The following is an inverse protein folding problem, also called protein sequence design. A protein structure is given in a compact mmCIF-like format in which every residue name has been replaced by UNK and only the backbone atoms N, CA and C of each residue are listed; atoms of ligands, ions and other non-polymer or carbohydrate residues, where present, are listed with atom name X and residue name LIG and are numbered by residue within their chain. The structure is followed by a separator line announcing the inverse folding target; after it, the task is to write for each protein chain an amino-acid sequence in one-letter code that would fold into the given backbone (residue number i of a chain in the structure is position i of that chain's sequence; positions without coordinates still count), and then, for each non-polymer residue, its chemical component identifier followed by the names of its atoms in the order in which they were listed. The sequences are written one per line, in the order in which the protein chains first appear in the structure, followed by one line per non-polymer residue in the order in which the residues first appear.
data_IF_206170875310
#
_entry.id   IF_206170875310
#
_cell.length_a   1.000
_cell.length_b   1.000
_cell.length_c   1.000
_cell.angle_alpha   90.00
_cell.angle_beta   90.00
_cell.angle_gamma   90.00
#
_symmetry.space_group_name_H-M   'P 1'
#
loop_
_entity.id
_entity.type
_entity.pdbx_description
1 polymer ?
#
# COMPACT_ATOMS: atom_id res chain seq x y z
N UNK A 1 -12.61 14.04 -0.11
CA UNK A 1 -11.87 14.46 1.41
C UNK A 1 -10.76 13.60 0.29
N UNK A 2 -9.73 13.66 0.72
CA UNK A 2 -7.86 13.03 0.17
C UNK A 2 -7.51 11.96 1.22
N UNK A 3 -7.42 10.29 0.61
CA UNK A 3 -7.68 9.37 1.61
C UNK A 3 -6.46 9.55 2.27
N UNK A 4 -4.78 10.29 1.92
CA UNK A 4 -3.79 9.95 2.73
C UNK A 4 -4.49 10.94 4.01
N UNK A 5 -5.13 11.81 4.31
CA UNK A 5 -5.63 12.57 5.32
C UNK A 5 -6.40 11.73 6.39
N UNK A 6 -6.96 10.79 5.89
CA UNK A 6 -7.94 9.70 6.96
C UNK A 6 -7.35 8.92 7.61
N UNK A 7 -5.99 8.29 6.26
CA UNK A 7 -5.04 7.07 6.62
C UNK A 7 -4.44 7.73 8.29
N UNK A 8 -3.43 9.22 7.99
CA UNK A 8 -3.17 9.60 8.82
C UNK A 8 -4.13 9.74 10.44
N UNK A 9 -5.03 10.24 10.41
CA UNK A 9 -6.39 10.46 11.35
C UNK A 9 -6.70 8.58 11.65
N UNK A 10 -6.43 7.68 11.07
CA UNK A 10 -6.62 6.38 11.32
C UNK A 10 -5.32 6.27 12.48
N UNK A 11 -3.97 6.20 11.63
CA UNK A 11 -3.27 5.76 12.40
C UNK A 11 -2.92 6.08 13.80
N UNK A 12 -3.22 7.87 13.93
CA UNK A 12 -2.95 8.61 15.30
C UNK A 12 -4.06 8.26 16.16
N UNK A 13 -5.44 7.87 15.62
CA UNK A 13 -6.38 7.38 16.45
C UNK A 13 -5.51 5.79 17.15
N UNK A 14 -5.82 5.43 16.43
CA UNK A 14 -4.99 3.26 16.43
C UNK A 14 -3.68 3.85 17.74
N UNK A 15 -2.81 4.87 17.50
CA UNK A 15 -1.60 4.96 18.50
C UNK A 15 -1.94 5.33 19.69
N UNK A 16 -3.04 6.23 19.76
CA UNK A 16 -3.80 7.25 20.90
C UNK A 16 -3.40 8.39 20.81
N UNK A 17 -2.56 9.25 20.13
CA UNK A 17 -2.26 10.22 19.59
C UNK A 17 -3.35 11.50 19.41
N UNK A 18 -2.84 12.34 20.17
CA UNK A 18 -3.68 13.43 19.56
C UNK A 18 -3.03 14.34 18.58
N UNK A 19 -4.20 15.13 17.49
CA UNK A 19 -3.15 15.75 16.53
C UNK A 19 -1.87 16.63 16.95
N UNK A 20 -1.94 17.34 18.42
CA UNK A 20 -1.00 18.51 18.87
C UNK A 20 0.29 17.31 18.91
N UNK A 21 0.51 16.26 19.82
CA UNK A 21 1.29 15.09 19.95
C UNK A 21 2.14 15.12 18.92
N UNK A 22 1.67 14.44 18.08
CA UNK A 22 1.83 13.76 16.57
C UNK A 22 2.22 14.88 15.86
N UNK A 23 1.77 16.19 15.86
CA UNK A 23 2.39 17.39 14.92
C UNK A 23 3.84 17.76 15.63
N UNK A 24 4.05 17.78 17.07
CA UNK A 24 5.49 17.79 17.66
C UNK A 24 5.81 17.00 17.08
N UNK A 25 5.93 15.14 16.88
CA UNK A 25 7.20 14.29 16.89
C UNK A 25 7.27 14.33 15.45
N UNK A 26 6.71 15.15 15.00
CA UNK A 26 7.02 15.07 13.14
C UNK A 26 7.70 16.57 12.93
N UNK A 27 8.07 17.43 13.84
CA UNK A 27 9.08 18.80 14.15
C UNK A 27 8.10 19.87 13.72
N UNK A 28 6.55 19.69 13.70
CA UNK A 28 6.18 21.39 14.15
C UNK A 28 6.28 21.80 15.28
N UNK A 29 6.48 23.13 15.15
CA UNK A 29 6.26 23.73 16.53
C UNK A 29 5.29 23.98 17.34
N UNK A 30 5.13 23.88 18.51
CA UNK A 30 4.34 23.40 19.85
C UNK A 30 2.96 24.10 19.52
N UNK A 31 3.31 25.73 19.29
CA UNK A 31 2.04 26.16 18.88
C UNK A 31 0.89 26.45 18.01
N UNK A 32 1.61 25.38 16.71
CA UNK A 32 1.41 25.17 15.22
C UNK A 32 0.56 24.06 15.20
N UNK A 33 1.28 23.04 15.81
CA UNK A 33 1.27 21.52 15.64
C UNK A 33 0.17 21.52 15.30
N UNK A 34 -1.06 21.43 16.52
CA UNK A 34 -2.58 20.50 16.44
C UNK A 34 -3.24 21.05 14.94
N UNK A 35 -3.44 22.64 14.84
CA UNK A 35 -3.78 23.11 13.75
C UNK A 35 -3.46 22.52 11.93
N UNK A 36 -1.85 22.69 12.25
CA UNK A 36 -1.39 21.64 10.95
C UNK A 36 -1.48 20.64 11.00
N UNK A 37 -1.68 19.69 11.88
CA UNK A 37 -2.34 18.09 11.56
C UNK A 37 -3.72 18.26 11.23
N UNK A 38 -4.59 18.88 12.00
CA UNK A 38 -6.21 19.06 11.44
C UNK A 38 -6.18 19.51 9.96
N UNK A 39 -5.26 20.34 9.50
CA UNK A 39 -5.27 20.38 8.09
C UNK A 39 -4.55 19.57 7.09
N UNK A 40 -3.69 18.56 7.76
CA UNK A 40 -3.63 17.26 6.67
C UNK A 40 -4.58 16.74 6.73
N UNK A 41 -5.04 15.77 8.20
CA UNK A 41 -6.35 15.46 8.34
C UNK A 41 -7.33 15.53 7.37
N UNK A 42 -7.43 16.75 7.73
CA UNK A 42 -9.39 16.99 6.75
C UNK A 42 -8.96 17.33 5.26
N UNK A 43 -7.66 17.21 4.76
CA UNK A 43 -7.26 17.22 2.87
C UNK A 43 -7.05 18.45 2.94
N UNK A 44 -7.57 19.61 3.49
CA UNK A 44 -7.13 20.91 3.24
C UNK A 44 -5.37 21.21 2.94
N UNK A 45 -4.05 20.48 2.80
CA UNK A 45 -2.98 19.92 2.73
C UNK A 45 -2.76 18.56 2.93
N UNK A 46 -2.02 18.72 1.79
CA UNK A 46 -1.47 17.25 1.47
C UNK A 46 0.36 16.94 1.57
N UNK A 47 0.54 16.14 2.47
CA UNK A 47 1.63 15.99 3.14
C UNK A 47 3.02 15.59 1.81
N UNK A 48 4.03 16.71 1.80
CA UNK A 48 5.31 15.84 0.80
C UNK A 48 5.65 14.75 1.10
N UNK A 49 6.58 14.11 0.05
CA UNK A 49 6.98 13.12 0.62
C UNK A 49 7.87 12.77 2.09
N UNK A 50 8.89 13.85 2.36
CA UNK A 50 9.46 14.44 3.18
C UNK A 50 8.89 14.09 4.85
N UNK A 51 7.53 14.61 4.70
CA UNK A 51 6.35 14.77 5.76
C UNK A 51 5.66 13.65 6.24
N UNK A 52 5.45 12.39 4.89
CA UNK A 52 4.86 11.16 4.70
C UNK A 52 5.72 10.02 5.24
N UNK A 53 6.61 10.35 4.93
CA UNK A 53 8.26 9.83 5.62
C UNK A 53 8.29 9.30 7.34
N UNK A 54 8.16 10.55 7.66
CA UNK A 54 8.41 10.67 8.92
C UNK A 54 6.89 10.94 9.78
N UNK A 55 6.02 10.99 9.18
CA UNK A 55 4.52 10.47 9.73
C UNK A 55 4.23 8.38 9.71
N UNK A 56 5.15 7.93 8.90
CA UNK A 56 5.27 6.96 8.79
C UNK A 56 6.48 6.08 9.66
N UNK A 57 7.78 6.78 10.06
CA UNK A 57 8.34 6.51 11.07
C UNK A 57 7.43 6.29 12.49
N UNK A 58 7.00 7.42 13.03
CA UNK A 58 6.05 7.64 13.98
C UNK A 58 5.58 6.73 14.53
N UNK A 59 4.78 6.55 13.42
CA UNK A 59 3.67 5.36 13.48
C UNK A 59 4.03 3.84 13.13
N UNK A 60 5.22 3.91 12.87
CA UNK A 60 6.07 2.05 12.94
C UNK A 60 5.01 1.62 11.32
N UNK A 61 5.01 2.59 10.41
CA UNK A 61 4.67 1.77 9.58
C UNK A 61 5.35 2.17 8.15
N UNK A 62 4.95 1.39 6.63
CA UNK A 62 5.58 1.47 5.65
C UNK A 62 4.67 3.24 5.42
N UNK A 63 5.46 4.12 3.95
CA UNK A 63 4.81 5.28 3.37
C UNK A 63 3.73 4.83 2.88
N UNK A 64 3.85 3.93 1.78
CA UNK A 64 2.43 3.29 1.24
C UNK A 64 1.48 2.69 1.77
N UNK A 65 1.27 2.47 3.23
CA UNK A 65 0.34 2.58 4.06
C UNK A 65 -0.63 3.95 4.26
N UNK A 66 0.54 4.78 3.91
CA UNK A 66 -0.81 5.99 3.83
C UNK A 66 -0.83 6.58 2.24
N UNK A 67 -0.02 5.81 1.49
CA UNK A 67 -0.31 6.62 0.42
C UNK A 67 -1.22 5.46 -0.57
N UNK A 68 -2.36 5.01 -0.02
CA UNK A 68 -3.41 4.69 -0.64
C UNK A 68 -4.31 5.46 -1.83
N UNK A 69 -5.20 4.64 -2.70
CA UNK A 69 -6.19 5.62 -3.43
C UNK A 69 -7.49 5.73 -2.73
N UNK A 70 -7.84 7.06 -2.83
CA UNK A 70 -8.89 7.75 -2.57
C UNK A 70 -10.74 6.29 -2.67
N UNK A 71 -10.64 5.82 -1.77
CA UNK A 71 -11.74 4.68 -1.26
C UNK A 71 -12.85 5.47 -0.17
N UNK A 72 -13.31 6.44 -0.47
CA UNK A 72 -13.34 6.71 1.29
C UNK A 72 -14.97 6.99 0.52
N UNK A 73 -15.42 7.19 -0.70
CA UNK A 73 -16.93 6.71 -0.96
C UNK A 73 -16.99 5.77 -2.12
N UNK A 74 -18.45 5.16 -1.85
CA UNK A 74 -18.78 4.35 -2.60
C UNK A 74 -18.72 4.22 -3.90
N UNK A 75 -18.77 5.42 -4.70
CA UNK A 75 -18.52 5.49 -5.87
C UNK A 75 -17.25 5.19 -6.26
N UNK A 76 -16.11 6.11 -5.79
CA UNK A 76 -14.87 6.29 -5.77
C UNK A 76 -13.98 4.57 -5.41
N UNK A 77 -14.64 4.04 -4.50
CA UNK A 77 -14.56 2.50 -4.25
C UNK A 77 -14.59 1.79 -5.62
N UNK A 78 -15.99 1.56 -6.31
CA UNK A 78 -16.74 0.98 -7.26
C UNK A 78 -15.79 1.26 -8.56
N UNK A 79 -15.36 2.63 -8.69
CA UNK A 79 -14.32 3.01 -10.30
C UNK A 79 -12.48 2.27 -9.55
N UNK A 80 -12.56 1.83 -8.23
CA UNK A 80 -11.08 1.35 -7.72
C UNK A 80 -11.30 0.13 -8.18
N UNK A 81 -12.33 -0.59 -7.65
CA UNK A 81 -13.12 -1.86 -8.13
C UNK A 81 -12.52 -2.29 -10.22
N UNK A 82 -13.42 -1.67 -10.41
CA UNK A 82 -14.06 -1.61 -12.14
C UNK A 82 -11.75 -1.35 -12.11
N UNK A 83 -11.39 -0.58 -12.08
CA UNK A 83 -9.70 -0.29 -12.71
C UNK A 83 -9.38 -1.64 -12.23
N UNK A 84 -9.19 -2.42 -10.42
CA UNK A 84 -9.08 -3.32 -10.68
C UNK A 84 -9.11 -4.59 -11.87
N UNK A 85 -10.49 -4.52 -12.33
CA UNK A 85 -10.97 -5.04 -13.47
C UNK A 85 -10.64 -5.25 -14.48
N UNK A 86 -10.45 -3.74 -14.60
CA UNK A 86 -9.57 -3.51 -16.49
C UNK A 86 -8.18 -3.74 -16.57
N UNK A 87 -7.37 -4.09 -15.30
CA UNK A 87 -5.99 -3.95 -15.21
C UNK A 87 -5.75 -5.86 -14.43
N UNK A 88 -5.83 -5.64 -13.57
CA UNK A 88 -5.44 -6.87 -12.96
C UNK A 88 -6.68 -8.47 -13.22
N UNK A 89 -7.58 -8.13 -13.97
CA UNK A 89 -8.80 -9.23 -13.81
C UNK A 89 -9.27 -9.51 -12.83
N UNK A 90 -9.89 -8.56 -11.96
CA UNK A 90 -10.78 -9.17 -11.14
C UNK A 90 -11.78 -9.47 -11.74
N UNK A 91 -12.21 -10.30 -11.28
CA UNK A 91 -14.33 -10.91 -11.71
C UNK A 91 -14.90 -10.90 -10.72
N UNK A 92 -16.44 -10.48 -10.73
CA UNK A 92 -16.97 -10.75 -9.46
C UNK A 92 -18.32 -11.59 -10.12
N UNK A 93 -17.89 -13.09 -9.03
CA UNK A 93 -19.76 -13.61 -9.49
C UNK A 93 -20.24 -13.87 -8.30
N UNK A 94 -21.49 -14.61 -8.52
CA UNK A 94 -22.51 -15.11 -7.15
C UNK A 94 -22.49 -15.92 -7.00
N UNK A 95 -22.06 -16.75 -6.00
CA UNK A 95 -22.18 -18.55 -6.02
C UNK A 95 -22.67 -18.76 -4.16
N UNK A 96 -23.82 -19.54 -4.90
CA UNK A 96 -24.76 -20.49 -3.49
C UNK A 96 -24.87 -18.96 -2.26
N UNK A 97 -25.59 -17.90 -3.41
CA UNK A 97 -26.08 -16.33 -2.53
C UNK A 97 -24.65 -15.50 -1.96
N UNK A 98 -23.97 -16.13 -2.43
CA UNK A 98 -22.51 -15.26 -1.73
C UNK A 98 -21.80 -14.46 -3.06
N UNK A 99 -21.64 -13.32 -3.05
CA UNK A 99 -20.94 -12.84 -3.86
C UNK A 99 -19.28 -12.89 -2.97
N UNK A 100 -18.56 -13.18 -4.60
CA UNK A 100 -17.23 -13.61 -4.42
C UNK A 100 -16.66 -13.01 -5.46
N UNK A 101 -15.55 -12.46 -5.17
CA UNK A 101 -14.22 -11.65 -5.98
C UNK A 101 -13.00 -12.53 -6.30
N UNK A 102 -12.44 -12.86 -7.51
CA UNK A 102 -12.03 -13.72 -7.83
C UNK A 102 -10.39 -12.86 -8.96
N UNK A 103 -9.01 -13.76 -9.37
CA UNK A 103 -8.77 -12.88 -10.15
C UNK A 103 -8.20 -13.90 -10.94
N UNK A 104 -8.68 -13.58 -12.87
CA UNK A 104 -8.33 -14.21 -13.03
C UNK A 104 -6.94 -14.40 -13.43
N UNK A 105 -6.05 -15.64 -13.64
CA UNK A 105 -4.55 -15.69 -13.83
C UNK A 105 -4.51 -15.35 -15.08
N UNK A 106 -5.21 -16.18 -16.21
CA UNK A 106 -5.07 -16.23 -17.55
C UNK A 106 -5.54 -14.90 -17.93
N UNK A 107 -5.83 -13.54 -17.46
CA UNK A 107 -6.22 -12.56 -18.07
C UNK A 107 -4.97 -11.51 -18.57
N UNK A 108 -4.13 -11.38 -17.67
CA UNK A 108 -2.66 -10.93 -17.81
C UNK A 108 -1.70 -11.37 -17.19
N UNK A 109 -0.12 -10.80 -17.36
CA UNK A 109 0.62 -10.91 -16.54
C UNK A 109 0.50 -10.30 -14.89
N UNK A 110 -0.01 -8.90 -15.04
CA UNK A 110 -0.08 -8.22 -14.03
C UNK A 110 -1.38 -9.01 -12.98
N UNK A 111 -1.95 -9.99 -13.91
CA UNK A 111 -3.61 -10.51 -13.17
C UNK A 111 -2.83 -12.10 -11.74
N UNK A 112 -1.44 -12.16 -12.75
CA UNK A 112 -1.06 -13.66 -12.18
C UNK A 112 -0.08 -13.00 -10.96
N UNK A 113 1.06 -11.97 -11.20
CA UNK A 113 1.35 -11.35 -9.96
C UNK A 113 0.81 -10.62 -9.00
N UNK A 114 -0.82 -9.89 -9.12
CA UNK A 114 -1.67 -9.72 -7.78
C UNK A 114 -2.26 -11.34 -7.35
N UNK A 115 -2.41 -12.60 -8.26
CA UNK A 115 -2.84 -13.58 -7.45
C UNK A 115 -1.96 -14.41 -6.90
N UNK A 116 -0.37 -14.11 -6.38
CA UNK A 116 0.33 -14.00 -6.19
C UNK A 116 0.36 -13.76 -4.70
N UNK A 117 0.59 -12.40 -5.01
CA UNK A 117 0.29 -11.37 -3.68
C UNK A 117 -1.12 -11.85 -2.38
N UNK A 118 -2.01 -12.25 -3.39
CA UNK A 118 -3.19 -12.87 -2.44
C UNK A 118 -2.95 -13.69 -2.03
N UNK A 119 -2.12 -14.75 -2.54
CA UNK A 119 -1.62 -16.17 -2.09
C UNK A 119 -1.03 -15.58 -0.32
N UNK A 120 -0.15 -15.03 -0.29
CA UNK A 120 0.98 -14.69 0.87
C UNK A 120 -0.06 -13.88 1.58
N UNK A 121 -1.19 -12.52 1.24
CA UNK A 121 -2.00 -12.56 2.37
C UNK A 121 -3.06 -13.80 2.83
N UNK A 122 -3.55 -14.37 1.56
CA UNK A 122 -3.99 -15.34 2.29
C UNK A 122 -3.34 -16.49 3.59
N UNK A 123 -2.17 -16.39 3.37
CA UNK A 123 -1.54 -17.54 3.81
C UNK A 123 -1.34 -16.43 5.79
N UNK A 124 -0.97 -15.48 5.44
CA UNK A 124 -0.62 -14.61 6.63
C UNK A 124 -2.29 -14.47 7.45
N UNK A 125 -2.99 -14.52 6.52
CA UNK A 125 -4.66 -14.37 7.25
C UNK A 125 -4.86 -15.44 7.97
N UNK A 126 -4.35 -16.64 7.60
CA UNK A 126 -4.96 -18.06 8.08
C UNK A 126 -3.92 -18.72 9.04
N UNK A 127 -2.95 -17.97 9.06
CA UNK A 127 -2.18 -17.89 10.40
C UNK A 127 -2.82 -17.27 11.69
N UNK A 128 -3.30 -15.93 11.38
CA UNK A 128 -3.66 -14.94 12.73
C UNK A 128 -5.11 -15.99 12.61
N UNK A 129 -5.73 -16.25 11.75
CA UNK A 129 -7.20 -16.96 12.19
C UNK A 129 -6.89 -18.21 12.80
N UNK A 130 -6.02 -19.52 13.12
CA UNK A 130 -5.64 -20.38 13.47
C UNK A 130 -5.01 -20.18 14.89
N UNK A 131 -5.21 -19.04 14.85
CA UNK A 131 -3.99 -18.36 16.26
C UNK A 131 -2.70 -18.83 16.54
N UNK A 132 -1.93 -18.81 15.51
CA UNK A 132 -0.25 -19.23 15.16
C UNK A 132 0.41 -17.67 15.43
N UNK A 133 -0.31 -16.60 14.91
CA UNK A 133 0.20 -15.38 15.01
C UNK A 133 -0.83 -14.50 16.05
N UNK A 134 -0.50 -13.61 16.44
CA UNK A 134 -1.39 -12.14 17.44
C UNK A 134 -2.01 -11.37 16.00
N UNK A 135 -2.92 -10.75 16.38
CA UNK A 135 -3.58 -9.79 15.42
C UNK A 135 -2.32 -8.50 15.54
N UNK A 136 -1.87 -8.13 16.63
CA UNK A 136 -0.73 -7.33 16.05
C UNK A 136 0.24 -7.49 15.31
N UNK A 137 0.75 -9.00 15.28
CA UNK A 137 1.47 -9.21 14.41
C UNK A 137 0.81 -9.43 12.94
N UNK A 138 0.12 -9.62 13.08
CA UNK A 138 -0.41 -9.50 11.62
C UNK A 138 -0.81 -7.78 11.17
N UNK A 139 -1.38 -7.30 11.88
CA UNK A 139 -1.49 -6.07 11.47
C UNK A 139 -0.21 -5.49 11.37
N UNK A 140 1.33 -5.76 12.01
CA UNK A 140 2.74 -5.43 11.59
C UNK A 140 2.71 -5.68 9.89
N UNK A 141 2.34 -7.10 9.77
CA UNK A 141 2.73 -7.68 8.69
C UNK A 141 2.25 -6.47 7.93
N UNK A 142 1.07 -6.63 7.50
CA UNK A 142 -0.02 -5.86 6.64
C UNK A 142 0.17 -4.15 6.76
N UNK A 143 0.62 -3.50 7.35
CA UNK A 143 0.84 -2.51 7.83
C UNK A 143 2.43 -1.97 6.77
N UNK A 144 2.97 -3.03 7.02
CA UNK A 144 4.31 -2.83 6.61
C UNK A 144 4.75 -3.75 5.24
N UNK A 145 3.92 -4.08 4.58
CA UNK A 145 3.87 -4.88 3.41
C UNK A 145 4.83 -3.72 2.31
N UNK A 146 5.64 -4.21 1.37
CA UNK A 146 5.72 -5.99 1.19
C UNK A 146 7.17 -6.12 2.11
N UNK A 147 7.78 -5.33 2.92
CA UNK A 147 9.14 -5.40 4.02
C UNK A 147 9.22 -6.48 4.39
N UNK A 148 8.13 -7.30 4.87
CA UNK A 148 8.06 -9.21 5.17
C UNK A 148 8.13 -9.96 4.91
N UNK A 149 7.91 -9.81 3.13
CA UNK A 149 7.59 -10.62 2.21
C UNK A 149 8.78 -11.44 1.83
N UNK A 150 9.14 -13.02 1.86
CA UNK A 150 10.62 -12.50 1.15
C UNK A 150 10.10 -13.36 -0.53
N UNK A 151 9.00 -12.32 -1.02
CA UNK A 151 9.09 -12.27 -2.34
C UNK A 151 10.06 -11.11 -2.70
N UNK A 152 11.09 -11.60 -3.50
CA UNK A 152 12.45 -10.85 -4.43
C UNK A 152 11.39 -10.52 -5.35
N UNK A 153 10.65 -9.61 -5.40
CA UNK A 153 10.37 -8.73 -6.49
C UNK A 153 11.62 -8.47 -7.12
N UNK A 154 11.46 -8.89 -8.21
CA UNK A 154 12.34 -8.60 -9.10
C UNK A 154 11.87 -6.89 -9.87
N UNK A 155 12.45 -5.92 -8.60
CA UNK A 155 12.30 -4.38 -9.72
C UNK A 155 12.49 -4.75 -11.20
N UNK A 156 11.54 -3.76 -11.68
CA UNK A 156 12.03 -3.93 -13.51
C UNK A 156 13.40 -3.33 -13.08
N UNK A 157 14.28 -3.67 -13.94
CA UNK A 157 15.55 -3.12 -14.12
C UNK A 157 15.45 -1.75 -14.34
N UNK A 158 15.93 -0.96 -13.32
CA UNK A 158 16.21 0.51 -13.60
C UNK A 158 16.14 0.82 -15.02
N UNK A 159 15.87 2.35 -15.56
CA UNK A 159 16.24 2.28 -17.30
C UNK A 159 17.91 2.44 -17.45
N UNK A 160 18.77 2.36 -16.28
CA UNK A 160 19.91 2.37 -16.54
C UNK A 160 20.11 1.34 -16.83
N UNK A 161 19.48 0.25 -15.99
CA UNK A 161 19.84 -0.73 -15.70
C UNK A 161 20.05 -1.96 -17.34
N UNK A 162 18.53 -1.71 -17.46
CA UNK A 162 18.05 -1.83 -19.16
C UNK A 162 18.90 -1.52 -20.36
N UNK A 163 19.43 -0.36 -20.10
CA UNK A 163 20.39 0.42 -21.62
C UNK A 163 21.46 -0.18 -20.73
N UNK A 164 22.37 -0.59 -20.07
CA UNK A 164 23.75 -1.50 -19.70
C UNK A 164 23.30 -2.86 -20.18
N UNK A 165 22.24 -3.60 -20.12
CA UNK A 165 22.19 -5.32 -20.26
C UNK A 165 22.37 -4.53 -21.95
N UNK A 166 21.01 -3.88 -22.25
CA UNK A 166 20.68 -3.82 -24.03
C UNK A 166 22.64 -3.39 -24.86
N UNK A 167 23.57 -2.89 -23.92
CA UNK A 167 24.75 -2.54 -24.92
C UNK A 167 25.45 -3.90 -24.52
N UNK A 168 25.64 -4.41 -23.10
CA UNK A 168 26.20 -5.68 -23.05
C UNK A 168 25.63 -6.92 -24.41
N UNK A 169 24.47 -6.90 -24.34
CA UNK A 169 23.82 -7.86 -25.13
C UNK A 169 24.29 -7.05 -26.43
N UNK A 170 24.49 -6.14 -27.70
CA UNK A 170 25.10 -5.96 -28.31
C UNK A 170 26.02 -6.52 -29.05
N UNK A 171 27.19 -5.92 -27.67
CA UNK A 171 28.47 -6.78 -27.77
C UNK A 171 29.15 -7.98 -28.19
N UNK A 172 27.81 -8.94 -27.20
CA UNK A 172 27.56 -10.14 -27.08
C UNK A 172 27.62 -10.39 -29.07
N UNK A 173 27.13 -9.97 -29.44
CA UNK A 173 26.15 -10.10 -31.21
C UNK A 173 27.06 -9.81 -31.89
N UNK A 174 28.26 -8.80 -31.87
CA UNK A 174 29.10 -8.49 -33.03
C UNK A 174 30.51 -8.99 -32.61
N UNK A 175 30.42 -10.38 -31.75
CA UNK A 175 31.59 -11.12 -31.82
C UNK A 175 31.37 -12.54 -32.05
N UNK A 176 30.28 -12.72 -32.91
CA UNK A 176 30.16 -13.83 -33.93
C UNK A 176 30.36 -13.57 -35.23
#
# INVERSE_FOLDING_TARGET
MMAIGERIRFFRNLRGMTQKYLGCLVGFPEKTADIRMAQYESGTRTPKADLTNKLAEVFGISPDALSVPDIDSYIGLMHTLFTLEDIYGLTIEKRDGEIIMRVDPFNSREAQNLLDELHVWCAEREKYRNGEISKDDYDKWRYNYPKYTNVNYAKAPSQELNEAMAEAFKDKLNKD
#
